data_IF_594595160422
#
_entry.id   IF_594595160422
#
_cell.length_a   1.000
_cell.length_b   1.000
_cell.length_c   1.000
_cell.angle_alpha   90.00
_cell.angle_beta   90.00
_cell.angle_gamma   90.00
#
_symmetry.space_group_name_H-M   'P 1'
#
loop_
_entity.id
_entity.type
_entity.pdbx_description
1 polymer ?
#
# COMPACT_ATOMS: atom_id res chain seq x y z
N UNK A 1 21.75 -16.13 -22.57
CA UNK A 1 20.54 -16.98 -23.36
C UNK A 1 20.06 -15.35 -24.20
N UNK A 2 20.53 -15.52 -25.44
CA UNK A 2 20.06 -13.60 -26.07
C UNK A 2 18.37 -13.38 -26.50
N UNK A 3 18.62 -11.94 -25.43
CA UNK A 3 17.49 -11.09 -25.33
C UNK A 3 17.92 -10.49 -27.15
N UNK A 4 17.24 -11.31 -28.42
CA UNK A 4 17.80 -10.97 -29.85
C UNK A 4 16.57 -10.39 -30.54
N UNK A 5 15.22 -10.30 -29.76
CA UNK A 5 14.14 -9.66 -30.83
C UNK A 5 13.49 -8.78 -30.48
N UNK A 6 13.64 -8.18 -30.10
CA UNK A 6 12.77 -6.77 -30.35
C UNK A 6 13.89 -5.54 -30.40
N UNK A 7 13.69 -5.38 -32.06
CA UNK A 7 14.29 -4.45 -32.39
C UNK A 7 15.90 -4.10 -33.17
N UNK A 8 16.21 -4.47 -34.39
CA UNK A 8 17.37 -4.64 -34.95
C UNK A 8 16.63 -2.92 -36.06
N UNK A 9 16.84 -2.20 -35.65
CA UNK A 9 16.78 -0.89 -36.15
C UNK A 9 18.27 -0.44 -35.76
N UNK A 10 19.53 -0.38 -36.94
CA UNK A 10 20.39 0.01 -37.11
C UNK A 10 20.57 1.32 -37.54
N UNK A 11 20.57 2.18 -36.13
CA UNK A 11 20.24 3.64 -36.50
C UNK A 11 21.99 4.09 -35.98
N UNK A 12 22.95 3.68 -36.93
CA UNK A 12 24.40 5.06 -36.31
C UNK A 12 24.21 5.87 -35.06
N UNK A 13 24.39 5.38 -34.23
CA UNK A 13 24.31 6.90 -33.30
C UNK A 13 25.71 7.56 -33.58
N UNK A 14 25.70 8.87 -33.24
CA UNK A 14 26.53 9.77 -33.78
C UNK A 14 27.86 8.99 -32.72
N UNK A 15 29.07 9.49 -32.44
CA UNK A 15 30.23 8.98 -32.06
C UNK A 15 30.46 9.90 -30.71
N UNK A 16 29.55 9.80 -29.23
CA UNK A 16 29.29 10.59 -28.78
C UNK A 16 31.21 9.89 -27.91
N UNK A 17 32.20 10.28 -27.52
CA UNK A 17 33.28 10.20 -26.27
C UNK A 17 32.46 9.37 -25.08
N UNK A 18 32.11 8.02 -25.57
CA UNK A 18 31.63 7.24 -24.42
C UNK A 18 32.09 7.23 -23.08
N UNK A 19 32.00 8.59 -21.68
CA UNK A 19 32.34 8.51 -20.68
C UNK A 19 31.77 8.06 -20.00
N UNK A 20 30.81 6.84 -19.55
CA UNK A 20 30.25 5.91 -19.79
C UNK A 20 31.54 5.13 -18.53
N UNK A 21 32.43 4.49 -19.09
CA UNK A 21 33.12 3.80 -18.38
C UNK A 21 34.14 4.69 -17.42
N UNK A 22 33.95 5.94 -17.72
CA UNK A 22 35.00 6.44 -16.40
C UNK A 22 33.96 6.67 -15.01
N UNK A 23 32.76 7.00 -15.44
CA UNK A 23 31.65 7.36 -15.05
C UNK A 23 31.07 5.72 -13.80
N UNK A 24 31.42 4.59 -14.43
CA UNK A 24 31.20 3.43 -13.76
C UNK A 24 32.64 2.99 -13.12
N UNK A 25 33.59 3.28 -13.14
CA UNK A 25 34.72 3.12 -12.40
C UNK A 25 34.74 4.12 -11.06
N UNK A 26 34.39 5.53 -11.65
CA UNK A 26 34.25 6.76 -10.32
C UNK A 26 33.45 5.88 -9.38
N UNK A 27 31.99 5.79 -10.07
CA UNK A 27 30.97 5.49 -8.92
C UNK A 27 31.32 3.72 -8.52
N UNK A 28 31.73 3.22 -8.51
CA UNK A 28 32.17 1.64 -8.81
C UNK A 28 30.81 1.28 -8.73
N UNK A 29 29.72 1.32 -9.99
CA UNK A 29 28.38 1.04 -10.26
C UNK A 29 28.32 -0.21 -10.66
N UNK A 30 29.57 -0.91 -10.78
CA UNK A 30 29.54 -2.63 -11.45
C UNK A 30 30.05 -3.70 -10.41
N UNK A 31 30.47 -2.98 -9.09
CA UNK A 31 31.04 -3.53 -7.55
C UNK A 31 29.61 -3.77 -6.82
N UNK A 32 29.56 -5.39 -7.41
CA UNK A 32 28.86 -6.12 -6.15
C UNK A 32 29.56 -6.66 -4.95
N UNK A 33 28.59 -6.85 -3.88
CA UNK A 33 28.65 -7.40 -2.34
C UNK A 33 29.54 -8.68 -2.42
N UNK A 34 30.01 -8.89 -1.77
CA UNK A 34 30.82 -10.13 -1.41
C UNK A 34 29.73 -11.31 -1.97
N UNK A 35 29.98 -12.50 -1.98
CA UNK A 35 28.94 -13.40 -2.48
C UNK A 35 28.14 -13.91 -1.18
N UNK A 36 28.28 -14.17 0.09
CA UNK A 36 27.95 -14.37 1.14
C UNK A 36 27.00 -13.28 1.62
N UNK A 37 26.82 -12.32 1.49
CA UNK A 37 26.33 -11.02 1.92
C UNK A 37 25.01 -11.18 0.70
N UNK A 38 25.83 -10.71 -0.71
CA UNK A 38 24.64 -11.00 -2.10
C UNK A 38 23.56 -12.00 -1.60
N UNK A 39 23.93 -12.90 -1.43
CA UNK A 39 22.92 -14.45 -0.76
C UNK A 39 22.03 -13.55 -0.17
N UNK A 40 22.59 -13.27 1.22
CA UNK A 40 21.81 -13.06 2.54
C UNK A 40 20.88 -11.45 2.18
N UNK A 41 20.92 -10.83 1.17
CA UNK A 41 20.17 -9.99 0.65
C UNK A 41 19.66 -10.68 -0.12
N UNK A 42 19.54 -11.50 -1.30
CA UNK A 42 18.70 -11.56 -1.71
C UNK A 42 17.36 -12.70 -1.38
N UNK A 43 18.20 -13.07 -0.47
CA UNK A 43 17.18 -13.83 0.57
C UNK A 43 16.02 -13.40 1.74
N UNK A 44 16.49 -12.00 1.69
CA UNK A 44 15.64 -11.38 2.55
C UNK A 44 14.62 -10.33 1.25
N UNK A 45 15.35 -10.31 -0.25
CA UNK A 45 14.39 -10.04 -1.15
C UNK A 45 13.10 -11.32 -0.94
N UNK A 46 13.33 -12.40 -1.20
CA UNK A 46 12.21 -13.40 -1.96
C UNK A 46 11.48 -13.50 -0.34
N UNK A 47 12.24 -13.43 1.07
CA UNK A 47 11.16 -13.62 1.86
C UNK A 47 10.42 -12.68 2.04
N UNK A 48 10.73 -11.16 2.29
CA UNK A 48 9.81 -10.04 2.46
C UNK A 48 9.60 -9.19 1.75
N UNK A 49 9.60 -9.04 0.93
CA UNK A 49 9.74 -8.11 -0.82
C UNK A 49 9.02 -8.42 -1.47
N UNK A 50 9.42 -9.72 -1.95
CA UNK A 50 9.07 -10.50 -3.06
C UNK A 50 7.07 -10.59 -3.09
N UNK A 51 6.84 -10.69 -1.85
CA UNK A 51 5.19 -10.92 -2.07
C UNK A 51 4.23 -9.53 -2.75
N UNK A 52 5.15 -8.73 -2.31
CA UNK A 52 4.45 -7.19 -2.94
C UNK A 52 5.09 -6.47 -3.79
N UNK A 53 6.36 -7.18 -4.82
CA UNK A 53 7.17 -6.79 -5.65
C UNK A 53 7.94 -7.95 -6.39
N UNK A 54 6.86 -9.28 -6.90
CA UNK A 54 7.34 -10.20 -7.24
C UNK A 54 8.06 -9.97 -9.01
N UNK A 55 8.98 -9.10 -8.75
CA UNK A 55 9.39 -8.28 -10.29
C UNK A 55 10.86 -9.19 -11.13
N UNK A 56 11.49 -10.07 -9.86
CA UNK A 56 12.90 -10.45 -10.06
C UNK A 56 12.38 -12.39 -10.24
N UNK A 57 12.48 -13.32 -10.76
CA UNK A 57 12.53 -14.64 -10.00
C UNK A 57 13.75 -15.27 -9.74
N UNK A 58 13.74 -15.82 -9.14
CA UNK A 58 14.75 -16.75 -8.21
C UNK A 58 15.72 -17.64 -9.86
N UNK A 59 14.98 -18.18 -10.26
CA UNK A 59 15.80 -19.11 -10.99
C UNK A 59 16.48 -18.16 -12.44
N UNK A 60 16.69 -16.58 -12.34
CA UNK A 60 16.94 -15.92 -13.00
C UNK A 60 18.24 -15.19 -11.91
N UNK A 61 18.39 -15.66 -11.04
CA UNK A 61 19.48 -15.24 -10.22
C UNK A 61 20.96 -16.14 -9.97
N UNK A 62 21.94 -15.77 -10.49
CA UNK A 62 23.45 -16.58 -10.53
C UNK A 62 24.20 -15.44 -11.39
N UNK A 63 25.57 -16.20 -11.73
CA UNK A 63 26.76 -15.52 -11.92
C UNK A 63 26.76 -15.25 -13.14
N UNK A 64 25.53 -15.15 -14.33
CA UNK A 64 25.31 -14.97 -15.74
C UNK A 64 24.56 -13.83 -15.43
N UNK A 65 23.71 -13.61 -14.30
CA UNK A 65 22.66 -11.96 -13.94
C UNK A 65 23.48 -11.31 -14.94
N UNK A 66 22.63 -10.08 -15.19
CA UNK A 66 23.11 -8.80 -15.08
C UNK A 66 23.53 -8.14 -13.98
N UNK A 67 24.45 -7.13 -14.20
CA UNK A 67 25.00 -6.69 -12.15
C UNK A 67 23.85 -5.58 -12.28
N UNK A 68 23.04 -4.90 -13.41
CA UNK A 68 21.82 -3.99 -13.02
C UNK A 68 20.75 -5.24 -11.78
N UNK A 69 20.53 -6.54 -12.03
CA UNK A 69 19.62 -7.31 -11.56
C UNK A 69 20.14 -7.67 -10.29
N UNK A 70 21.91 -8.33 -10.32
CA UNK A 70 22.39 -8.63 -8.98
C UNK A 70 21.87 -6.90 -7.82
N UNK A 71 22.62 -6.00 -8.37
CA UNK A 71 22.25 -4.41 -7.68
C UNK A 71 21.20 -4.09 -7.19
N UNK A 72 20.00 -5.08 -8.12
CA UNK A 72 18.53 -4.68 -7.62
C UNK A 72 18.08 -5.61 -6.77
N UNK A 73 18.41 -6.82 -6.56
CA UNK A 73 18.29 -7.87 -5.15
C UNK A 73 19.26 -7.36 -4.32
N UNK A 74 20.53 -6.77 -4.15
CA UNK A 74 20.77 -6.46 -3.16
C UNK A 74 20.26 -5.06 -2.71
N UNK A 75 19.81 -4.21 -3.19
CA UNK A 75 19.27 -3.03 -2.45
C UNK A 75 17.95 -3.37 -2.07
N UNK A 76 16.86 -4.15 -2.63
CA UNK A 76 15.92 -4.27 -2.20
C UNK A 76 15.65 -5.61 -0.95
N UNK A 77 16.79 -6.37 -0.98
CA UNK A 77 16.94 -6.94 0.59
C UNK A 77 17.36 -5.91 1.73
N UNK A 78 18.62 -4.86 0.90
CA UNK A 78 18.94 -4.07 1.87
C UNK A 78 18.39 -3.14 2.68
N UNK A 79 17.13 -2.86 1.92
CA UNK A 79 15.93 -2.37 2.17
C UNK A 79 14.85 -2.76 3.37
N UNK A 80 15.15 -4.22 3.56
CA UNK A 80 13.82 -5.01 4.11
C UNK A 80 14.49 -5.30 5.15
N UNK A 81 16.12 -5.03 5.75
CA UNK A 81 16.52 -5.20 7.12
C UNK A 81 16.61 -4.00 8.01
N UNK A 82 17.38 -3.93 9.54
CA UNK A 82 17.90 -3.25 10.10
C UNK A 82 18.90 -2.38 9.59
N UNK A 83 18.86 -0.77 9.66
CA UNK A 83 19.85 0.22 9.42
C UNK A 83 21.16 -0.36 10.05
N UNK A 84 22.12 -1.03 8.83
CA UNK A 84 23.57 -1.30 9.48
C UNK A 84 24.07 -0.30 8.79
N UNK A 85 25.03 0.49 10.12
CA UNK A 85 25.40 2.11 10.15
C UNK A 85 26.17 2.19 8.69
N UNK A 86 26.95 3.05 8.67
CA UNK A 86 27.55 3.38 7.37
C UNK A 86 28.20 2.17 6.70
N UNK A 87 27.88 1.78 5.62
CA UNK A 87 28.45 0.04 5.51
C UNK A 87 28.07 0.68 3.34
N UNK A 88 29.29 0.28 2.71
CA UNK A 88 28.94 0.44 0.96
C UNK A 88 28.23 -0.10 0.94
N UNK A 89 27.26 -1.36 1.76
CA UNK A 89 26.40 -2.47 0.98
C UNK A 89 25.04 -1.63 1.58
N UNK A 90 24.93 -0.32 2.24
CA UNK A 90 23.90 0.61 2.33
C UNK A 90 22.54 0.57 1.43
N UNK A 91 21.53 0.65 1.82
CA UNK A 91 20.45 1.14 0.67
C UNK A 91 20.60 2.31 -0.16
N UNK A 92 20.71 3.40 0.71
CA UNK A 92 21.66 4.46 -0.21
C UNK A 92 22.75 4.46 -0.94
N UNK A 93 24.00 3.57 -0.46
CA UNK A 93 24.87 3.77 -1.62
C UNK A 93 24.55 2.65 -2.69
N UNK A 94 23.66 1.44 -2.65
CA UNK A 94 23.70 0.54 -3.49
C UNK A 94 22.75 1.00 -4.58
N UNK A 95 21.44 2.03 -3.98
CA UNK A 95 20.69 2.86 -4.84
C UNK A 95 21.14 3.84 -5.74
N UNK A 96 22.49 4.49 -5.55
CA UNK A 96 23.44 5.57 -6.26
C UNK A 96 23.95 4.50 -7.17
N UNK A 97 24.54 3.61 -6.92
CA UNK A 97 25.26 2.54 -7.98
C UNK A 97 23.79 2.16 -9.07
N UNK A 98 22.33 1.88 -8.89
CA UNK A 98 21.64 1.13 -9.37
C UNK A 98 21.09 2.60 -10.44
N UNK A 99 21.15 3.76 -9.60
CA UNK A 99 20.89 4.71 -10.44
C UNK A 99 22.22 5.35 -11.74
N UNK A 100 23.32 4.96 -11.43
CA UNK A 100 24.39 5.15 -12.49
C UNK A 100 23.88 4.13 -13.17
N UNK A 101 23.89 2.64 -13.69
CA UNK A 101 23.89 1.53 -14.06
C UNK A 101 22.67 1.96 -15.15
N UNK A 102 21.29 2.81 -14.61
CA UNK A 102 20.14 2.92 -15.58
C UNK A 102 20.88 4.03 -16.49
N UNK A 103 21.04 4.96 -15.97
CA UNK A 103 21.73 6.45 -16.62
C UNK A 103 22.35 6.20 -17.75
N UNK A 104 23.24 5.65 -17.55
CA UNK A 104 24.56 5.10 -18.18
C UNK A 104 24.24 3.47 -19.49
N UNK A 105 23.19 3.30 -19.10
CA UNK A 105 22.64 2.42 -19.79
C UNK A 105 23.45 1.02 -20.25
N UNK A 106 24.09 0.54 -19.07
CA UNK A 106 25.14 -0.32 -19.00
C UNK A 106 24.20 -1.71 -19.60
N UNK A 107 22.89 -2.07 -19.05
CA UNK A 107 22.06 -3.01 -19.38
C UNK A 107 21.30 -2.96 -20.83
N UNK A 108 21.65 -4.24 -21.74
CA UNK A 108 20.66 -3.23 -22.79
C UNK A 108 19.88 -3.94 -23.11
N UNK A 109 19.25 -4.82 -21.85
CA UNK A 109 17.83 -5.69 -21.68
C UNK A 109 16.63 -4.83 -21.06
N UNK A 110 15.36 -4.47 -22.00
CA UNK A 110 14.45 -3.63 -21.36
C UNK A 110 14.17 -3.89 -20.31
N UNK A 111 13.90 -5.10 -20.20
CA UNK A 111 13.43 -5.94 -18.85
C UNK A 111 13.99 -6.01 -17.74
N UNK A 112 15.11 -6.03 -17.84
CA UNK A 112 15.88 -5.57 -16.54
C UNK A 112 15.96 -4.15 -16.43
N UNK A 113 15.88 -3.25 -16.99
CA UNK A 113 15.27 -1.85 -16.48
C UNK A 113 14.57 -1.44 -16.15
N UNK A 114 13.50 -2.34 -16.59
CA UNK A 114 11.87 -2.14 -16.15
C UNK A 114 11.89 -2.29 -14.68
N UNK A 115 12.90 -3.97 -14.50
CA UNK A 115 12.92 -4.71 -13.18
C UNK A 115 13.14 -3.53 -12.42
N UNK A 116 14.04 -2.88 -12.50
CA UNK A 116 14.70 -1.52 -11.75
C UNK A 116 14.37 -0.53 -11.37
N UNK A 117 13.19 -0.46 -12.36
CA UNK A 117 12.43 0.86 -12.25
C UNK A 117 11.40 0.53 -10.87
N UNK A 118 11.13 -0.72 -11.50
CA UNK A 118 10.08 -0.93 -10.00
C UNK A 118 10.91 -1.38 -9.11
N UNK A 119 11.79 -2.13 -8.82
CA UNK A 119 12.42 -2.17 -7.25
C UNK A 119 12.94 -0.47 -6.78
N UNK A 120 13.42 0.26 -7.42
CA UNK A 120 13.57 1.34 -7.02
C UNK A 120 12.04 2.18 -6.35
N UNK A 121 11.00 1.96 -7.02
CA UNK A 121 9.64 2.29 -6.67
C UNK A 121 9.24 2.09 -5.40
N UNK A 122 9.85 1.16 -4.58
CA UNK A 122 9.44 0.71 -3.72
C UNK A 122 10.52 1.25 -1.96
N UNK A 123 10.89 2.39 -2.43
CA UNK A 123 11.67 2.58 -1.25
C UNK A 123 11.55 3.90 -1.71
N UNK A 124 11.79 5.14 -0.48
CA UNK A 124 11.56 6.65 -0.67
C UNK A 124 12.36 7.28 0.66
N UNK A 125 13.45 7.45 -0.34
CA UNK A 125 15.02 8.23 0.53
C UNK A 125 15.00 9.18 1.18
N UNK A 126 13.72 10.33 0.71
CA UNK A 126 13.51 11.75 0.47
C UNK A 126 12.20 11.60 1.78
N UNK A 127 11.99 13.39 2.19
CA UNK A 127 10.75 13.45 2.71
C UNK A 127 9.97 13.41 0.83
N UNK A 128 8.47 12.47 1.62
CA UNK A 128 7.25 12.70 0.70
C UNK A 128 6.83 14.19 -0.31
N UNK A 129 7.26 15.18 0.42
CA UNK A 129 7.15 16.42 -0.26
C UNK A 129 8.06 17.11 -0.89
N UNK A 130 9.41 16.96 -1.07
CA UNK A 130 10.55 16.62 -2.35
C UNK A 130 10.06 16.61 -3.65
N UNK A 131 9.69 17.80 -4.21
CA UNK A 131 9.94 17.69 -5.72
C UNK A 131 11.45 17.29 -6.09
N UNK A 132 11.95 15.92 -6.20
CA UNK A 132 13.08 15.28 -6.58
C UNK A 132 12.86 14.36 -8.02
N UNK A 133 13.64 14.32 -9.01
CA UNK A 133 13.13 13.54 -10.42
C UNK A 133 13.67 11.89 -9.47
N UNK A 134 14.27 11.78 -8.59
CA UNK A 134 13.96 9.98 -8.35
C UNK A 134 13.32 9.82 -7.14
N UNK A 135 12.24 10.45 -6.89
CA UNK A 135 11.46 9.50 -6.26
C UNK A 135 10.54 8.48 -6.49
N UNK A 136 9.64 7.48 -5.37
CA UNK A 136 8.85 6.37 -5.98
C UNK A 136 7.96 6.75 -7.46
N UNK A 137 7.13 7.64 -6.95
CA UNK A 137 6.36 8.35 -8.28
C UNK A 137 6.96 8.27 -9.30
N UNK A 138 8.10 8.97 -9.23
CA UNK A 138 8.64 9.41 -10.95
C UNK A 138 9.40 8.01 -11.43
N UNK A 139 9.87 6.99 -10.24
CA UNK A 139 10.32 5.80 -11.08
C UNK A 139 9.03 4.74 -11.48
N UNK A 140 8.08 4.68 -11.05
CA UNK A 140 6.50 4.55 -11.29
C UNK A 140 6.34 4.62 -12.46
N UNK A 141 6.15 6.21 -12.78
CA UNK A 141 5.82 6.73 -14.03
C UNK A 141 6.43 6.70 -14.70
N UNK A 142 8.26 6.35 -14.80
CA UNK A 142 9.00 6.28 -15.69
C UNK A 142 8.96 4.30 -16.32
N UNK A 143 8.65 3.73 -15.20
CA UNK A 143 8.48 2.15 -15.82
C UNK A 143 6.95 1.61 -16.42
N UNK A 144 5.79 2.49 -15.77
CA UNK A 144 4.73 2.67 -16.87
C UNK A 144 5.03 2.91 -17.95
N UNK A 145 5.49 4.10 -18.49
CA UNK A 145 5.84 4.66 -20.20
C UNK A 145 6.59 3.65 -20.58
N UNK A 146 7.71 3.20 -19.96
CA UNK A 146 8.40 2.05 -20.53
C UNK A 146 7.60 0.86 -20.90
N UNK A 147 6.99 0.82 -19.96
CA UNK A 147 6.26 -0.83 -19.90
C UNK A 147 4.92 -0.73 -21.66
N UNK A 148 4.65 0.56 -21.48
CA UNK A 148 3.63 1.25 -22.33
C UNK A 148 4.26 0.98 -23.70
N UNK A 149 5.45 1.60 -23.55
CA UNK A 149 6.51 0.95 -25.34
C UNK A 149 6.35 -0.21 -25.09
N UNK A 150 6.51 -1.28 -24.31
CA UNK A 150 6.87 -2.49 -24.69
C UNK A 150 5.61 -3.28 -25.11
N UNK A 151 4.60 -2.18 -25.11
CA UNK A 151 3.23 -2.77 -25.60
C UNK A 151 2.83 -3.46 -24.37
N UNK A 152 3.10 -3.58 -23.30
CA UNK A 152 2.76 -4.18 -21.92
C UNK A 152 1.50 -4.68 -21.81
N UNK A 153 1.01 -3.57 -21.91
CA UNK A 153 -0.73 -3.54 -21.64
C UNK A 153 -1.81 -4.03 -22.82
N UNK A 154 -1.08 -4.66 -23.55
CA UNK A 154 -1.56 -5.38 -24.84
C UNK A 154 -1.63 -7.24 -24.81
N UNK A 155 -2.73 -7.59 -24.55
CA UNK A 155 -2.65 -9.28 -24.48
C UNK A 155 -1.93 -9.91 -25.46
N UNK A 156 -1.76 -9.78 -26.70
CA UNK A 156 -1.29 -10.04 -27.64
C UNK A 156 0.17 -10.25 -27.41
N UNK A 157 0.57 -9.11 -26.91
CA UNK A 157 2.19 -8.90 -27.18
C UNK A 157 3.02 -10.02 -25.92
N UNK A 158 1.83 -11.07 -25.04
CA UNK A 158 2.68 -12.09 -24.20
C UNK A 158 3.08 -13.61 -25.37
N UNK A 159 2.36 -13.33 -26.15
CA UNK A 159 2.43 -14.35 -26.88
C UNK A 159 3.51 -15.05 -27.18
N UNK A 160 4.52 -14.01 -27.57
CA UNK A 160 5.76 -14.27 -28.08
C UNK A 160 7.04 -14.11 -26.73
N UNK A 161 6.58 -13.83 -25.46
CA UNK A 161 7.35 -13.38 -25.01
C UNK A 161 8.26 -14.56 -24.05
N UNK A 162 9.58 -15.17 -23.76
CA UNK A 162 10.26 -16.13 -23.26
C UNK A 162 9.70 -16.05 -21.70
N UNK A 163 9.01 -15.00 -20.92
CA UNK A 163 8.69 -15.82 -19.77
C UNK A 163 7.45 -14.75 -19.45
N UNK A 164 6.21 -14.61 -20.23
CA UNK A 164 5.08 -13.83 -19.79
C UNK A 164 4.48 -14.04 -18.44
N UNK A 165 4.99 -15.09 -17.90
CA UNK A 165 4.35 -14.46 -16.19
C UNK A 165 4.91 -13.82 -15.47
N UNK A 166 6.82 -13.75 -15.65
CA UNK A 166 6.97 -12.55 -15.05
C UNK A 166 6.97 -11.35 -15.44
N UNK A 167 6.21 -10.82 -16.51
CA UNK A 167 6.34 -9.67 -17.23
C UNK A 167 5.29 -9.65 -16.97
N UNK A 168 3.78 -9.96 -16.80
CA UNK A 168 2.73 -9.96 -16.16
C UNK A 168 2.54 -9.72 -14.76
N UNK A 169 3.56 -10.12 -14.17
CA UNK A 169 3.42 -9.73 -12.74
C UNK A 169 4.08 -8.60 -12.49
N UNK A 170 5.43 -8.43 -12.94
CA UNK A 170 5.95 -7.10 -13.53
C UNK A 170 4.68 -5.97 -13.75
N UNK A 171 4.03 -6.13 -14.95
CA UNK A 171 3.15 -5.30 -15.19
C UNK A 171 2.41 -5.13 -14.31
N UNK A 172 1.44 -5.68 -13.57
CA UNK A 172 0.27 -5.28 -12.68
C UNK A 172 1.22 -5.46 -11.15
N UNK A 173 2.65 -4.91 -11.34
CA UNK A 173 3.10 -4.58 -9.94
C UNK A 173 2.67 -2.92 -10.01
N UNK A 174 3.04 -2.77 -11.54
CA UNK A 174 3.06 -1.25 -11.48
C UNK A 174 1.82 -0.53 -11.23
N UNK A 175 1.15 -1.15 -11.38
CA UNK A 175 -0.79 -1.26 -11.13
C UNK A 175 -1.10 -0.52 -9.84
N UNK A 176 -0.33 -2.20 -9.30
CA UNK A 176 -0.76 -1.86 -7.38
C UNK A 176 0.35 -0.79 -6.84
N UNK A 177 1.44 -0.50 -7.24
CA UNK A 177 2.53 0.50 -6.78
C UNK A 177 2.08 2.12 -7.40
N UNK A 178 1.38 2.42 -8.20
CA UNK A 178 0.25 3.24 -9.00
C UNK A 178 -1.15 3.88 -8.18
N UNK A 179 -1.52 2.83 -7.63
CA UNK A 179 -2.93 3.07 -6.87
C UNK A 179 -2.36 3.21 -5.46
N UNK A 180 -1.61 2.65 -4.95
CA UNK A 180 -0.76 2.65 -3.40
C UNK A 180 -0.40 4.39 -3.00
N UNK A 181 0.69 4.44 -4.53
CA UNK A 181 1.21 6.03 -4.50
C UNK A 181 -0.13 6.49 -4.44
N UNK A 182 -1.21 6.73 -5.73
CA UNK A 182 -2.39 7.55 -5.49
C UNK A 182 -3.26 7.80 -3.69
N UNK A 183 -3.12 6.52 -3.80
CA UNK A 183 -3.86 6.36 -2.36
C UNK A 183 -3.07 7.37 -1.21
N UNK A 184 -1.84 7.11 -1.32
CA UNK A 184 -0.58 8.17 -0.12
C UNK A 184 -0.81 9.61 -0.59
N UNK A 185 -0.68 9.69 -1.59
CA UNK A 185 0.02 11.17 -2.02
C UNK A 185 -0.92 12.01 -2.61
N UNK A 186 -2.05 11.73 -3.15
CA UNK A 186 -3.54 12.12 -3.23
C UNK A 186 -2.98 12.05 -5.00
N UNK A 187 -2.22 11.91 -5.78
CA UNK A 187 -1.70 12.30 -6.84
C UNK A 187 -2.66 11.52 -8.02
N UNK A 188 -3.18 11.67 -9.21
CA UNK A 188 -3.68 11.37 -10.05
C UNK A 188 -2.54 9.77 -10.73
N UNK A 189 -3.53 8.72 -10.63
CA UNK A 189 -2.80 7.34 -11.23
C UNK A 189 -2.92 7.60 -12.67
N UNK A 190 -1.38 6.72 -13.23
CA UNK A 190 -0.93 6.98 -14.34
C UNK A 190 -0.88 5.85 -15.09
N UNK A 191 -1.24 4.76 -14.63
CA UNK A 191 -1.68 3.63 -14.96
C UNK A 191 -3.00 2.99 -15.79
N UNK A 192 -2.80 2.76 -17.72
CA UNK A 192 -3.77 2.96 -18.24
C UNK A 192 -4.82 1.40 -18.12
N UNK A 193 -5.47 1.73 -17.22
CA UNK A 193 -6.62 0.59 -16.89
C UNK A 193 -7.22 0.78 -17.56
N UNK A 194 -7.96 1.42 -18.29
CA UNK A 194 -9.04 1.33 -19.15
C UNK A 194 -8.27 0.82 -20.75
N UNK A 195 -6.93 1.14 -21.07
CA UNK A 195 -6.30 0.86 -22.00
C UNK A 195 -5.88 -0.60 -22.32
N UNK A 196 -5.94 -0.92 -20.90
CA UNK A 196 -5.24 -2.72 -20.55
C UNK A 196 -5.89 -4.01 -20.59
N UNK A 197 -5.33 -4.19 -21.48
CA UNK A 197 -6.32 -5.68 -21.89
C UNK A 197 -5.40 -7.43 -21.35
N UNK A 198 -4.55 -7.01 -20.64
CA UNK A 198 -3.76 -8.05 -19.99
C UNK A 198 -4.64 -8.77 -19.16
N UNK A 199 -4.72 -10.05 -18.52
CA UNK A 199 -5.00 -10.27 -17.96
C UNK A 199 -4.72 -10.83 -16.35
N UNK A 200 -5.09 -10.73 -15.10
CA UNK A 200 -4.92 -10.35 -14.20
C UNK A 200 -3.89 -11.28 -13.73
N UNK A 201 -2.84 -11.12 -13.23
CA UNK A 201 -1.70 -12.10 -12.58
C UNK A 201 -2.63 -13.40 -11.94
N UNK A 202 -2.47 -14.38 -12.28
CA UNK A 202 -2.43 -15.93 -11.43
C UNK A 202 -1.07 -16.50 -10.89
N UNK A 203 -1.36 -17.74 -10.06
CA UNK A 203 -0.49 -18.35 -9.54
C UNK A 203 0.57 -18.93 -10.70
N UNK A 204 -0.24 -19.96 -11.24
CA UNK A 204 0.79 -20.09 -12.39
C UNK A 204 1.41 -19.40 -13.45
N UNK A 205 1.57 -18.39 -12.98
CA UNK A 205 2.60 -16.89 -13.63
C UNK A 205 4.03 -16.98 -12.56
N UNK A 206 4.20 -17.60 -11.64
CA UNK A 206 5.26 -17.92 -11.10
C UNK A 206 5.76 -19.10 -10.91
N UNK A 207 6.95 -19.03 -10.38
CA UNK A 207 8.34 -20.75 -11.22
C UNK A 207 7.65 -21.50 -9.59
N UNK A 208 7.56 -20.60 -8.84
CA UNK A 208 6.73 -21.53 -7.58
C UNK A 208 5.40 -21.23 -7.05
N UNK A 209 4.64 -21.31 -6.52
CA UNK A 209 3.94 -21.01 -6.24
C UNK A 209 3.14 -21.41 -4.98
N UNK A 210 4.08 -20.34 -4.03
CA UNK A 210 3.92 -20.23 -2.66
C UNK A 210 3.15 -19.10 -2.09
N UNK A 211 2.95 -19.35 -0.88
CA UNK A 211 1.92 -18.17 0.17
C UNK A 211 2.16 -16.29 -1.11
N UNK A 212 3.44 -16.21 -1.04
CA UNK A 212 3.58 -14.70 -1.66
C UNK A 212 3.26 -14.72 -2.67
N UNK A 213 3.37 -15.93 -3.88
CA UNK A 213 2.47 -15.74 -5.32
C UNK A 213 0.88 -15.21 -4.90
N UNK A 214 0.44 -15.79 -4.23
CA UNK A 214 -0.83 -15.88 -3.39
C UNK A 214 -1.97 -14.68 -2.55
N UNK A 215 -0.54 -13.75 -1.95
CA UNK A 215 -0.57 -12.43 -1.75
C UNK A 215 -0.29 -11.14 -2.66
N UNK A 216 0.19 -11.62 -3.96
CA UNK A 216 0.69 -10.79 -5.02
C UNK A 216 -0.83 -11.06 -5.58
N UNK A 217 -1.37 -12.04 -6.01
CA UNK A 217 -2.75 -12.06 -6.89
C UNK A 217 -3.64 -11.64 -6.17
N UNK A 218 -3.99 -11.54 -4.90
CA UNK A 218 -5.07 -10.96 -3.33
C UNK A 218 -4.89 -9.29 -3.84
N UNK A 219 -3.78 -9.38 -3.29
CA UNK A 219 -3.31 -7.82 -3.65
C UNK A 219 -3.52 -6.95 -4.95
N UNK A 220 -3.15 -7.59 -5.52
CA UNK A 220 -3.72 -6.69 -7.06
C UNK A 220 -5.22 -6.28 -7.37
N UNK A 221 -6.11 -7.56 -6.80
CA UNK A 221 -7.40 -7.58 -6.51
C UNK A 221 -7.47 -6.44 -5.98
N UNK A 222 -7.22 -6.57 -4.33
CA UNK A 222 -8.19 -5.83 -3.75
C UNK A 222 -7.46 -3.95 -4.45
N UNK A 223 -6.40 -3.98 -4.99
CA UNK A 223 -6.12 -2.62 -5.85
C UNK A 223 -7.43 -2.29 -6.47
N UNK A 224 -8.08 -2.97 -7.31
CA UNK A 224 -9.09 -2.67 -8.21
C UNK A 224 -10.03 -1.86 -7.63
N UNK A 225 -10.52 -2.44 -5.92
CA UNK A 225 -11.37 -1.69 -5.41
C UNK A 225 -10.40 -0.53 -4.43
N UNK A 226 -9.64 -0.98 -4.29
CA UNK A 226 -9.01 0.65 -3.80
C UNK A 226 -9.15 1.76 -4.63
N UNK A 227 -8.48 1.50 -5.91
CA UNK A 227 -8.68 2.11 -6.96
C UNK A 227 -10.09 3.03 -6.93
N UNK A 228 -10.71 2.10 -7.34
CA UNK A 228 -12.23 2.75 -7.49
C UNK A 228 -12.99 3.52 -6.09
N UNK A 229 -12.31 3.43 -5.22
CA UNK A 229 -12.62 4.04 -4.35
C UNK A 229 -12.25 5.22 -4.14
N UNK A 230 -10.50 5.29 -4.85
CA UNK A 230 -10.49 6.73 -4.76
C UNK A 230 -10.20 7.16 -5.22
N UNK A 231 -11.20 6.79 -6.86
CA UNK A 231 -11.67 7.63 -8.21
C UNK A 231 -12.84 8.48 -7.66
N UNK A 232 -13.90 7.51 -6.56
CA UNK A 232 -14.77 8.12 -5.96
C UNK A 232 -15.02 9.00 -5.35
N UNK A 233 -13.76 9.07 -4.72
CA UNK A 233 -13.48 9.27 -3.27
C UNK A 233 -13.17 11.06 -3.93
N UNK A 234 -12.02 11.15 -4.71
CA UNK A 234 -11.66 12.40 -5.77
C UNK A 234 -12.95 12.60 -6.50
N UNK A 235 -13.83 12.86 -7.07
CA UNK A 235 -14.38 13.26 -7.97
C UNK A 235 -15.60 13.53 -6.79
N UNK A 236 -15.53 13.31 -5.30
CA UNK A 236 -16.67 13.65 -4.93
C UNK A 236 -18.06 12.92 -5.62
N UNK A 237 -18.06 12.13 -5.62
CA UNK A 237 -19.06 11.42 -6.55
C UNK A 237 -19.63 10.25 -5.85
N UNK A 238 -19.05 9.55 -4.24
CA UNK A 238 -19.25 9.01 -3.75
C UNK A 238 -20.51 8.95 -3.19
N UNK A 239 -21.75 7.57 -3.81
CA UNK A 239 -22.95 7.58 -3.10
C UNK A 239 -23.05 6.41 -2.24
N UNK A 240 -24.34 6.65 -1.05
CA UNK A 240 -24.38 5.53 -0.48
C UNK A 240 -24.32 4.06 -0.89
N UNK A 241 -25.30 4.18 -2.00
CA UNK A 241 -25.32 2.76 -3.19
C UNK A 241 -24.41 2.26 -3.57
N UNK A 242 -23.17 3.27 -3.86
CA UNK A 242 -22.18 3.04 -4.26
C UNK A 242 -20.81 2.75 -2.64
N UNK A 243 -21.10 3.03 -2.58
CA UNK A 243 -20.51 2.57 -0.91
C UNK A 243 -20.83 0.88 -0.45
N UNK A 244 -22.13 0.75 -0.63
CA UNK A 244 -22.37 -0.58 -0.25
C UNK A 244 -22.13 -1.44 -0.94
N UNK A 245 -22.36 -1.12 -2.73
CA UNK A 245 -22.10 -2.15 -3.62
C UNK A 245 -20.27 -2.31 -3.19
N UNK A 246 -19.15 -1.66 -2.61
CA UNK A 246 -18.27 -1.50 -2.38
C UNK A 246 -18.02 -2.68 -1.88
N UNK A 247 -18.86 -2.10 -0.45
CA UNK A 247 -18.71 -3.39 0.45
C UNK A 247 -19.00 -4.64 0.27
N UNK A 248 -19.76 -4.96 -0.43
CA UNK A 248 -20.23 -5.86 -0.81
C UNK A 248 -18.94 -7.10 -1.28
N UNK A 249 -18.13 -5.95 -2.69
CA UNK A 249 -16.94 -6.25 -3.46
C UNK A 249 -16.20 -6.85 -2.58
N UNK A 250 -15.82 -6.01 -1.52
CA UNK A 250 -14.70 -6.23 -0.68
C UNK A 250 -15.54 -7.25 0.53
N UNK A 251 -16.29 -8.03 0.89
CA UNK A 251 -16.88 -9.04 1.71
C UNK A 251 -16.73 -10.02 0.28
N UNK A 252 -16.98 -10.07 -0.89
CA UNK A 252 -16.72 -11.10 -1.73
C UNK A 252 -15.17 -11.42 -2.05
N UNK A 253 -14.46 -10.18 -2.48
CA UNK A 253 -13.19 -10.46 -2.16
C UNK A 253 -12.30 -11.28 -0.88
N UNK A 254 -12.62 -11.17 -0.12
CA UNK A 254 -12.65 -11.74 1.68
C UNK A 254 -13.07 -13.44 1.32
N UNK A 255 -14.33 -13.47 1.21
CA UNK A 255 -14.81 -15.24 1.36
C UNK A 255 -13.87 -15.74 0.41
N UNK A 256 -13.60 -15.19 -0.82
CA UNK A 256 -12.98 -15.72 -1.53
C UNK A 256 -11.02 -16.28 -1.37
N UNK A 257 -10.89 -15.41 -0.29
CA UNK A 257 -8.93 -15.73 -0.07
C UNK A 257 -9.10 -17.33 0.21
N UNK A 258 -7.44 -17.92 -0.21
CA UNK A 258 -7.07 -18.90 0.05
C UNK A 258 -7.15 -19.19 1.60
N UNK A 259 -7.52 -20.68 2.18
CA UNK A 259 -7.13 -20.40 3.33
C UNK A 259 -6.06 -19.82 4.19
N UNK A 260 -5.04 -20.53 3.18
CA UNK A 260 -3.71 -20.17 3.97
C UNK A 260 -3.54 -18.15 3.96
N UNK A 261 -4.20 -17.79 4.10
CA UNK A 261 -4.20 -16.27 3.26
C UNK A 261 -5.33 -15.64 4.55
N UNK A 262 -6.70 -16.46 5.21
CA UNK A 262 -7.16 -16.38 6.48
C UNK A 262 -6.27 -15.79 7.59
N UNK A 263 -6.96 -14.96 8.44
CA UNK A 263 -6.33 -15.10 9.79
C UNK A 263 -6.97 -15.44 10.78
N UNK A 264 -8.18 -15.80 10.36
CA UNK A 264 -8.88 -16.75 11.47
C UNK A 264 -9.12 -18.09 10.41
N UNK A 265 -9.65 -19.12 11.31
CA UNK A 265 -10.76 -20.22 10.87
C UNK A 265 -12.08 -20.23 11.18
N UNK A 266 -12.87 -21.72 10.93
CA UNK A 266 -14.22 -21.34 11.38
C UNK A 266 -14.26 -21.59 12.99
N UNK A 267 -13.33 -22.13 13.62
CA UNK A 267 -13.63 -21.79 14.89
C UNK A 267 -13.25 -20.35 15.84
N UNK A 268 -12.51 -19.71 14.83
CA UNK A 268 -12.15 -18.30 15.42
C UNK A 268 -10.92 -18.48 16.19
N UNK A 269 -10.38 -19.71 15.81
CA UNK A 269 -8.81 -19.54 15.98
C UNK A 269 -7.80 -18.96 15.30
N UNK A 270 -6.76 -18.75 15.80
CA UNK A 270 -5.65 -17.78 14.92
C UNK A 270 -5.06 -18.54 14.38
N UNK A 271 -4.94 -18.71 12.71
CA UNK A 271 -3.93 -19.23 11.59
C UNK A 271 -2.82 -18.51 12.50
N UNK A 272 -2.04 -19.91 11.26
CA UNK A 272 -0.58 -19.97 11.42
C UNK A 272 0.05 -18.31 10.89
N UNK A 273 0.87 -17.54 11.96
CA UNK A 273 1.26 -16.31 11.41
C UNK A 273 2.00 -16.38 9.77
N UNK A 274 1.78 -15.36 9.16
CA UNK A 274 2.51 -14.62 8.01
C UNK A 274 2.08 -13.30 7.87
N UNK A 275 3.73 -12.62 8.15
CA UNK A 275 3.37 -11.26 7.63
C UNK A 275 2.60 -10.91 6.50
N UNK A 276 3.20 -11.10 5.45
CA UNK A 276 2.14 -10.84 4.45
C UNK A 276 1.19 -10.97 4.38
N UNK A 277 0.24 -12.50 4.83
CA UNK A 277 -1.16 -12.20 5.25
C UNK A 277 -1.65 -11.47 6.26
N UNK A 278 -1.12 -11.17 7.26
CA UNK A 278 -1.35 -9.78 7.91
C UNK A 278 -1.67 -8.30 7.03
N UNK A 279 0.02 -7.85 6.45
CA UNK A 279 -0.36 -6.78 6.05
C UNK A 279 -1.58 -6.52 4.86
N UNK A 280 -1.82 -7.43 4.32
CA UNK A 280 -2.85 -7.88 3.26
C UNK A 280 -4.26 -7.35 3.62
N UNK A 281 -4.63 -8.23 5.00
CA UNK A 281 -5.92 -7.82 5.69
C UNK A 281 -5.89 -6.23 6.14
N UNK A 282 -4.22 -5.80 6.37
CA UNK A 282 -4.57 -4.14 6.51
C UNK A 282 -4.99 -3.33 5.39
N UNK A 283 -4.19 -3.87 4.66
CA UNK A 283 -4.65 -2.64 3.19
C UNK A 283 -6.52 -3.29 3.08
N UNK A 284 -7.08 -4.67 3.00
CA UNK A 284 -8.41 -4.64 3.40
C UNK A 284 -9.37 -3.75 4.64
N UNK A 285 -8.47 -3.89 5.32
CA UNK A 285 -9.35 -3.16 6.40
C UNK A 285 -9.50 -1.55 6.11
N UNK A 286 -7.99 -1.14 5.37
CA UNK A 286 -7.88 0.29 4.96
C UNK A 286 -9.04 0.69 3.83
N UNK A 287 -9.43 -0.32 3.06
CA UNK A 287 -9.77 -0.23 1.85
C UNK A 287 -11.32 -0.08 2.92
N UNK A 288 -11.89 -0.91 3.58
CA UNK A 288 -13.10 -0.93 4.20
C UNK A 288 -13.28 0.44 5.07
N UNK A 289 -12.56 1.19 5.49
CA UNK A 289 -12.27 2.69 6.35
C UNK A 289 -12.62 3.83 5.16
N UNK A 290 -12.18 3.22 4.45
CA UNK A 290 -12.48 4.47 3.16
C UNK A 290 -13.32 4.77 2.54
N UNK A 291 -14.04 3.03 2.38
CA UNK A 291 -15.35 3.01 1.99
C UNK A 291 -16.50 3.48 2.58
N UNK A 292 -16.41 3.64 3.80
CA UNK A 292 -16.65 4.18 5.18
C UNK A 292 -17.29 5.69 5.32
N UNK A 293 -16.43 6.28 4.28
CA UNK A 293 -15.99 7.53 4.33
C UNK A 293 -16.69 8.01 2.75
N UNK A 294 -16.82 7.02 2.24
CA UNK A 294 -18.00 7.21 0.84
C UNK A 294 -18.73 7.64 0.81
N UNK A 295 -19.76 6.95 1.98
CA UNK A 295 -20.78 6.90 2.24
C UNK A 295 -21.31 8.16 3.59
N UNK A 296 -20.38 8.63 3.92
CA UNK A 296 -20.28 9.63 5.37
C UNK A 296 -21.94 10.85 5.33
N UNK A 297 -22.26 11.36 3.89
CA UNK A 297 -22.89 12.13 3.74
C UNK A 297 -24.77 11.58 4.47
N UNK A 298 -24.59 10.28 4.44
CA UNK A 298 -25.95 9.51 4.73
C UNK A 298 -25.94 9.07 6.33
N UNK A 299 -24.79 9.28 7.33
CA UNK A 299 -24.66 9.60 8.16
C UNK A 299 -25.38 8.23 8.93
N UNK A 300 -24.98 6.84 8.73
CA UNK A 300 -25.65 5.41 9.41
C UNK A 300 -24.59 4.98 10.53
N UNK A 301 -25.03 4.86 11.88
CA UNK A 301 -24.77 3.91 12.64
C UNK A 301 -23.27 2.81 12.32
N UNK A 302 -24.24 1.82 10.78
CA UNK A 302 -23.26 0.83 10.43
C UNK A 302 -21.96 1.63 10.07
N UNK A 303 -22.00 2.80 8.87
CA UNK A 303 -20.36 3.11 8.48
C UNK A 303 -19.73 3.55 9.61
N UNK A 304 -20.34 4.39 10.78
CA UNK A 304 -19.76 4.94 11.86
C UNK A 304 -18.87 3.83 12.83
N UNK A 305 -20.02 2.95 13.24
CA UNK A 305 -19.00 1.40 14.36
C UNK A 305 -18.42 0.55 13.38
N UNK A 306 -18.46 0.50 11.92
CA UNK A 306 -17.42 -0.38 11.13
C UNK A 306 -15.85 0.37 11.30
N UNK A 307 -16.32 1.79 10.44
CA UNK A 307 -15.03 2.33 10.34
C UNK A 307 -14.29 1.93 11.79
N UNK A 308 -14.86 2.15 13.05
CA UNK A 308 -14.38 2.44 14.09
C UNK A 308 -13.81 1.20 14.65
N UNK A 309 -13.89 -0.22 14.60
CA UNK A 309 -13.94 -1.49 14.71
C UNK A 309 -13.27 -1.82 13.54
N UNK A 310 -13.07 -1.65 11.84
CA UNK A 310 -11.81 -1.91 11.22
C UNK A 310 -10.34 -1.34 11.73
N UNK A 311 -10.58 -0.31 11.89
CA UNK A 311 -9.69 0.88 12.70
C UNK A 311 -8.70 0.42 14.15
N UNK A 312 -9.59 -0.38 14.70
CA UNK A 312 -9.02 -1.14 15.80
C UNK A 312 -8.65 -2.48 15.13
N UNK A 313 -9.13 -3.02 14.49
CA UNK A 313 -8.07 -4.37 13.99
C UNK A 313 -7.10 -4.39 13.19
N UNK A 314 -7.05 -2.89 12.28
CA UNK A 314 -5.88 -2.21 11.89
C UNK A 314 -4.39 -2.35 13.09
N UNK A 315 -5.00 -1.48 14.16
CA UNK A 315 -3.96 -1.58 15.22
C UNK A 315 -3.51 -2.90 16.17
N UNK A 316 -4.79 -3.58 16.09
CA UNK A 316 -4.44 -5.09 16.75
C UNK A 316 -2.95 -6.06 15.67
N UNK A 317 -3.40 -5.98 14.63
CA UNK A 317 -2.56 -6.54 13.50
C UNK A 317 -1.00 -5.34 13.65
N UNK A 318 -1.36 -4.54 13.79
CA UNK A 318 0.29 -3.77 13.88
C UNK A 318 0.63 -4.35 15.33
N UNK A 319 0.28 -4.24 16.32
CA UNK A 319 0.75 -4.86 17.58
C UNK A 319 1.18 -6.72 17.46
N UNK A 320 0.75 -7.10 16.87
CA UNK A 320 0.74 -8.64 16.34
C UNK A 320 2.54 -8.10 16.02
N UNK A 321 2.61 -7.55 14.47
CA UNK A 321 3.59 -7.17 13.67
C UNK A 321 4.60 -6.56 14.78
N UNK A 322 4.20 -6.05 15.77
CA UNK A 322 5.48 -5.23 16.73
C UNK A 322 5.94 -6.28 17.99
N UNK A 323 5.55 -7.12 18.37
CA UNK A 323 5.25 -8.11 19.36
C UNK A 323 6.31 -9.28 18.43
N UNK A 324 6.28 -9.30 17.58
CA UNK A 324 7.43 -9.83 16.72
C UNK A 324 8.04 -9.51 16.24
N UNK A 325 8.48 -8.25 16.36
CA UNK A 325 9.83 -7.15 16.15
C UNK A 325 10.06 -7.30 14.57
N UNK A 326 9.11 -7.50 13.47
CA UNK A 326 8.71 -7.48 12.32
C UNK A 326 8.59 -6.18 11.14
N UNK A 327 8.11 -5.04 12.12
CA UNK A 327 8.43 -3.37 11.58
C UNK A 327 9.12 -2.83 10.56
N UNK A 328 10.84 -3.59 10.96
CA UNK A 328 11.35 -3.11 10.50
C UNK A 328 11.32 -3.62 8.65
N UNK A 329 10.40 -4.75 8.37
CA UNK A 329 9.93 -5.72 7.27
C UNK A 329 8.92 -4.63 6.12
N UNK A 330 8.36 -3.59 7.06
CA UNK A 330 7.34 -2.83 6.59
C UNK A 330 7.94 -1.77 5.18
N UNK A 331 7.39 -1.60 4.68
CA UNK A 331 7.10 -1.01 3.57
C UNK A 331 6.51 0.56 4.12
N UNK A 332 7.46 2.11 3.56
CA UNK A 332 6.97 3.07 3.72
C UNK A 332 5.46 3.36 3.57
N UNK A 333 4.59 2.84 2.76
CA UNK A 333 3.21 2.89 2.66
C UNK A 333 2.69 2.67 3.99
N UNK A 334 2.99 2.01 4.64
CA UNK A 334 2.49 1.72 6.10
C UNK A 334 1.85 3.02 7.16
N UNK A 335 2.91 3.32 6.81
CA UNK A 335 2.54 5.13 7.62
C UNK A 335 1.24 5.50 7.23
N UNK A 336 0.83 5.74 5.91
CA UNK A 336 0.01 6.02 5.32
C UNK A 336 -1.21 5.24 5.99
N UNK A 337 -1.29 4.02 5.81
CA UNK A 337 -2.58 2.82 6.46
C UNK A 337 -2.41 3.45 7.94
N UNK A 338 -2.05 3.46 9.06
CA UNK A 338 -2.13 3.81 10.00
C UNK A 338 -2.28 5.18 10.23
N UNK A 339 -2.28 6.38 9.31
CA UNK A 339 -3.22 7.63 9.49
C UNK A 339 -4.60 7.28 9.22
N UNK A 340 -4.63 6.61 7.93
CA UNK A 340 -6.11 5.93 7.65
C UNK A 340 -6.73 5.56 8.96
N UNK A 341 -6.10 4.54 9.50
CA UNK A 341 -6.80 3.74 10.84
C UNK A 341 -6.72 5.10 11.98
N UNK A 342 -5.80 5.97 12.20
CA UNK A 342 -6.08 7.04 13.21
C UNK A 342 -7.36 8.00 12.94
N UNK A 343 -7.65 8.74 11.60
CA UNK A 343 -8.79 8.77 11.92
C UNK A 343 -9.88 9.02 12.09
N UNK A 344 -10.61 7.68 12.39
CA UNK A 344 -11.82 7.30 12.62
C UNK A 344 -12.17 7.26 14.52
N UNK A 345 -10.62 6.67 15.07
CA UNK A 345 -10.42 6.92 16.38
C UNK A 345 -10.42 8.22 17.19
N UNK A 346 -9.63 9.71 16.08
CA UNK A 346 -9.57 11.20 16.30
C UNK A 346 -10.91 11.36 16.29
N UNK A 347 -11.93 11.19 15.93
CA UNK A 347 -13.06 11.58 15.63
C UNK A 347 -14.37 10.84 16.48
N UNK A 348 -13.88 9.91 17.02
CA UNK A 348 -14.94 9.32 17.99
C UNK A 348 -15.20 9.57 19.87
N UNK A 349 -15.42 10.60 19.92
CA UNK A 349 -15.89 10.70 21.21
C UNK A 349 -16.88 10.00 22.12
N UNK A 350 -16.50 8.47 22.22
CA UNK A 350 -17.71 7.95 23.08
C UNK A 350 -16.54 7.32 24.44
N UNK A 351 -17.37 7.98 25.58
CA UNK A 351 -16.56 7.44 26.75
C UNK A 351 -16.57 5.83 27.02
N UNK A 352 -17.60 5.23 26.61
CA UNK A 352 -17.51 3.86 26.35
C UNK A 352 -16.36 3.41 25.76
N UNK A 353 -15.84 3.80 25.03
CA UNK A 353 -14.58 3.72 24.10
C UNK A 353 -13.45 3.89 23.81
N UNK A 354 -13.17 4.94 24.85
CA UNK A 354 -12.33 5.71 25.32
C UNK A 354 -11.12 5.11 25.71
N UNK A 355 -11.05 3.59 26.57
CA UNK A 355 -9.93 2.72 26.80
C UNK A 355 -9.25 2.67 25.72
N UNK A 356 -10.47 2.00 25.09
CA UNK A 356 -9.56 0.93 23.76
C UNK A 356 -9.00 1.77 22.45
N UNK A 357 -9.86 2.97 22.70
CA UNK A 357 -8.99 4.20 21.65
C UNK A 357 -7.33 4.49 22.35
N UNK A 358 -7.24 4.73 23.28
CA UNK A 358 -6.10 5.20 24.00
C UNK A 358 -4.86 3.91 23.92
N UNK A 359 -5.41 2.61 23.88
CA UNK A 359 -4.57 1.63 23.47
C UNK A 359 -4.15 1.47 21.68
N UNK A 360 -4.78 1.45 20.85
CA UNK A 360 -4.93 1.66 19.56
C UNK A 360 -4.07 3.09 19.34
N UNK A 361 -3.89 4.04 19.57
CA UNK A 361 -2.97 5.20 19.51
C UNK A 361 -1.63 5.35 20.35
N UNK A 362 -1.23 4.57 21.40
CA UNK A 362 0.14 4.07 21.74
C UNK A 362 0.52 2.89 21.01
N UNK A 363 -0.44 2.07 20.41
CA UNK A 363 -0.09 1.16 19.15
C UNK A 363 0.50 1.47 18.01
N UNK A 364 -0.27 2.54 17.64
CA UNK A 364 -0.06 3.07 16.32
C UNK A 364 1.41 4.23 16.62
N UNK A 365 1.32 4.99 17.38
CA UNK A 365 2.89 5.52 17.75
C UNK A 365 3.62 4.74 17.85
N UNK A 366 3.95 3.57 18.83
CA UNK A 366 4.67 3.13 18.89
C UNK A 366 5.62 2.18 17.39
N UNK A 367 4.46 1.84 16.92
CA UNK A 367 5.00 1.31 15.44
C UNK A 367 5.96 2.53 14.74
N UNK A 368 4.68 3.93 14.66
CA UNK A 368 5.70 4.84 13.74
C UNK A 368 6.88 5.16 14.65
N UNK A 369 6.88 4.97 15.59
CA UNK A 369 8.34 5.49 16.24
C UNK A 369 9.33 4.51 15.21
N UNK A 370 9.28 3.37 15.80
CA UNK A 370 10.14 2.24 15.01
C UNK A 370 10.59 2.33 13.22
N UNK A 371 9.30 2.35 13.00
CA UNK A 371 9.37 2.69 11.53
C UNK A 371 10.02 4.09 10.70
N UNK A 372 10.11 5.63 11.81
CA UNK A 372 10.84 6.56 11.78
C UNK A 372 12.33 6.20 11.24
N UNK A 373 12.91 5.16 12.09
CA UNK A 373 14.26 4.93 12.16
C UNK A 373 14.37 4.38 10.74
N UNK A 374 13.90 4.29 10.07
CA UNK A 374 13.90 4.07 8.34
C UNK A 374 13.42 4.56 7.46
N UNK A 375 12.20 5.35 7.72
CA UNK A 375 11.17 5.84 6.69
C UNK A 375 10.72 6.98 7.39
N UNK A 376 11.07 8.21 7.17
CA UNK A 376 10.92 9.50 7.14
C UNK A 376 9.68 9.96 7.16
N UNK A 377 8.80 9.00 6.15
CA UNK A 377 7.23 9.04 6.43
C UNK A 377 6.48 8.73 7.75
N UNK A 378 7.29 7.90 8.48
CA UNK A 378 6.50 8.10 9.40
C UNK A 378 6.85 8.80 10.64
N UNK A 379 7.99 9.33 11.03
CA UNK A 379 7.84 10.91 11.83
C UNK A 379 6.68 12.08 11.16
N UNK A 380 6.87 11.98 10.21
CA UNK A 380 5.73 13.09 9.42
C UNK A 380 4.29 12.21 9.79
N UNK A 381 3.78 11.72 9.35
CA UNK A 381 2.85 10.72 9.64
C UNK A 381 2.29 11.43 11.28
N UNK A 382 3.23 10.59 12.05
CA UNK A 382 3.43 11.02 13.26
C UNK A 382 2.96 12.75 13.95
N UNK A 383 3.77 13.43 13.47
CA UNK A 383 3.25 14.54 13.62
C UNK A 383 1.63 15.34 13.36
N UNK A 384 1.31 14.70 12.03
CA UNK A 384 0.19 14.94 11.24
C UNK A 384 -0.91 14.52 12.53
N UNK A 385 -0.76 13.11 12.74
CA UNK A 385 -1.67 12.51 13.52
C UNK A 385 -1.81 13.34 15.16
N UNK A 386 -0.92 14.15 15.49
CA UNK A 386 -0.72 14.42 16.58
C UNK A 386 -1.72 16.49 16.38
N UNK A 387 -1.01 16.64 15.12
CA UNK A 387 -1.88 17.96 15.05
C UNK A 387 -3.27 17.58 14.89
N UNK A 388 -3.41 16.89 14.35
CA UNK A 388 -5.19 16.84 13.92
C UNK A 388 -6.17 16.05 15.30
N UNK A 389 -5.02 15.57 16.48
CA UNK A 389 -5.64 15.40 17.62
C UNK A 389 -5.47 16.84 18.21
N UNK A 390 -4.82 17.81 18.01
CA UNK A 390 -4.62 19.08 19.02
C UNK A 390 -5.79 20.09 18.11
N UNK A 391 -5.56 19.90 16.81
CA UNK A 391 -6.55 20.73 16.63
C UNK A 391 -8.06 20.66 16.61
N UNK A 392 -8.26 19.15 16.74
CA UNK A 392 -9.46 18.52 17.31
C UNK A 392 -10.64 18.95 16.08
N UNK A 393 -12.15 19.59 16.58
CA UNK A 393 -13.32 19.76 16.04
C UNK A 393 -13.16 20.98 15.39
N UNK A 394 -11.94 21.65 15.83
CA UNK A 394 -11.94 23.29 14.96
C UNK A 394 -11.42 23.21 13.85
N UNK A 395 -10.97 22.29 12.73
CA UNK A 395 -10.88 22.15 11.65
C UNK A 395 -11.56 21.41 10.82
N UNK A 396 -12.52 20.97 11.68
CA UNK A 396 -14.15 19.84 10.78
C UNK A 396 -15.21 20.92 11.16
N UNK A 397 -15.96 21.21 10.50
CA UNK A 397 -17.33 21.43 10.22
C UNK A 397 -17.68 21.08 11.91
N UNK A 398 -17.67 21.96 12.82
CA UNK A 398 -18.50 21.21 14.21
C UNK A 398 -20.03 20.30 14.22
N UNK A 399 -20.81 20.77 12.79
CA UNK A 399 -21.88 19.88 12.82
C UNK A 399 -21.53 18.07 12.01
N UNK A 400 -20.47 17.70 11.50
CA UNK A 400 -19.99 16.67 11.21
C UNK A 400 -19.60 15.85 12.99
N UNK A 401 -18.76 16.32 13.86
CA UNK A 401 -18.66 15.94 14.81
C UNK A 401 -19.88 15.87 15.51
N UNK A 402 -20.87 16.82 15.80
CA UNK A 402 -21.75 16.28 16.81
C UNK A 402 -23.24 15.42 16.17
N UNK A 403 -23.61 15.54 14.93
CA UNK A 403 -23.81 14.78 14.24
C UNK A 403 -23.30 13.57 14.25
N UNK A 404 -22.03 13.06 14.08
CA UNK A 404 -21.36 11.61 14.12
C UNK A 404 -21.27 11.04 15.67
N UNK A 405 -21.47 11.51 16.83
CA UNK A 405 -21.27 11.39 17.94
C UNK A 405 -22.49 11.30 18.61
N UNK A 406 -23.95 11.55 17.96
CA UNK A 406 -25.11 11.49 18.26
C UNK A 406 -26.32 10.36 17.65
N UNK A 407 -25.03 9.31 16.48
CA UNK A 407 -26.14 7.97 16.16
C UNK A 407 -25.87 7.24 17.44
N UNK A 408 -27.07 6.68 17.20
CA UNK A 408 -27.21 5.71 18.41
C UNK A 408 -26.74 4.14 18.36
N UNK A 409 -26.89 3.23 18.86
CA UNK A 409 -25.82 2.13 18.97
C UNK A 409 -26.08 1.31 17.72
N UNK A 410 -25.61 0.62 17.18
CA UNK A 410 -26.32 -0.21 16.00
C UNK A 410 -27.20 -0.90 16.11
N UNK A 411 -27.98 -1.22 14.93
CA UNK A 411 -29.37 -2.56 15.41
C UNK A 411 -28.66 -3.85 15.03
N UNK A 412 -29.07 -4.86 15.43
CA UNK A 412 -28.73 -6.29 15.17
C UNK A 412 -28.37 -6.73 13.76
N UNK A 413 -29.22 -5.96 12.88
CA UNK A 413 -28.67 -6.00 11.53
C UNK A 413 -27.14 -5.65 11.14
N UNK A 414 -27.12 -4.29 11.57
CA UNK A 414 -26.07 -3.43 11.51
C UNK A 414 -24.81 -4.17 12.11
N UNK A 415 -24.89 -4.91 13.35
CA UNK A 415 -24.11 -6.14 14.05
C UNK A 415 -23.65 -6.87 13.52
N UNK A 416 -24.47 -7.60 12.25
CA UNK A 416 -24.40 -8.76 11.97
C UNK A 416 -23.73 -8.61 10.66
N UNK A 417 -23.81 -7.38 9.95
CA UNK A 417 -22.94 -6.76 8.77
C UNK A 417 -21.88 -6.17 9.26
N UNK A 418 -21.52 -5.75 10.38
CA UNK A 418 -20.08 -5.40 11.07
C UNK A 418 -19.32 -6.72 11.76
N UNK A 419 -19.64 -7.42 11.71
CA UNK A 419 -18.97 -8.67 11.87
C UNK A 419 -18.78 -9.69 11.00
N UNK A 420 -19.76 -9.66 10.19
CA UNK A 420 -19.77 -10.09 8.83
C UNK A 420 -18.11 -9.74 7.65
N UNK A 421 -18.24 -8.48 7.85
CA UNK A 421 -17.02 -7.92 7.47
C UNK A 421 -15.56 -8.08 8.03
N UNK A 422 -15.89 -7.84 9.32
CA UNK A 422 -14.33 -7.88 9.90
C UNK A 422 -13.95 -9.34 10.25
N UNK A 423 -14.57 -10.01 10.92
CA UNK A 423 -14.17 -11.62 11.24
C UNK A 423 -13.21 -11.80 11.89
N UNK A 424 -12.96 -10.61 13.26
CA UNK A 424 -12.31 -10.95 13.93
C UNK A 424 -13.27 -11.45 15.44
N UNK A 425 -12.77 -12.08 15.83
CA UNK A 425 -13.05 -12.97 17.35
C UNK A 425 -12.86 -11.63 18.58
N UNK A 426 -13.78 -11.15 19.10
CA UNK A 426 -13.73 -10.22 20.90
C UNK A 426 -12.55 -10.19 21.20
N UNK A 427 -12.55 -11.11 21.53
CA UNK A 427 -10.56 -11.72 22.47
C UNK A 427 -9.63 -11.46 21.70
N UNK A 428 -9.72 -11.03 19.82
CA UNK A 428 -8.56 -10.52 19.24
C UNK A 428 -8.72 -8.63 19.16
N UNK A 429 -10.07 -8.10 19.44
CA UNK A 429 -10.43 -6.99 18.96
C UNK A 429 -10.98 -6.59 19.85
N UNK A 430 -11.23 -6.20 21.30
CA UNK A 430 -11.71 -5.63 22.58
C UNK A 430 -12.89 -4.36 21.88
N UNK A 431 -12.32 -3.72 21.32
CA UNK A 431 -13.05 -2.62 20.68
C UNK A 431 -14.29 -2.88 20.01
N UNK A 432 -14.18 -4.04 19.10
CA UNK A 432 -15.41 -4.94 18.28
C UNK A 432 -16.32 -5.52 18.95
N UNK A 433 -15.78 -6.23 20.12
CA UNK A 433 -16.30 -6.79 21.30
C UNK A 433 -17.71 -5.81 21.90
N UNK A 434 -16.69 -4.57 22.15
CA UNK A 434 -17.59 -3.41 23.11
C UNK A 434 -18.89 -3.11 21.84
N UNK A 435 -18.38 -2.66 20.40
CA UNK A 435 -18.95 -2.37 19.52
C UNK A 435 -20.22 -2.76 19.34
N UNK A 436 -20.42 -4.56 19.46
CA UNK A 436 -21.29 -5.68 19.51
C UNK A 436 -21.82 -5.53 20.79
N UNK A 437 -21.39 -5.20 21.65
CA UNK A 437 -22.63 -5.32 23.30
C UNK A 437 -23.00 -4.06 23.74
N UNK A 438 -23.10 -3.03 22.55
CA UNK A 438 -23.91 -1.77 22.90
C UNK A 438 -25.16 -2.53 22.85
N UNK A 439 -26.51 -1.63 24.04
CA UNK A 439 -27.70 -1.44 23.67
C UNK A 439 -28.21 -0.27 22.66
N UNK A 440 -29.27 -0.16 22.52
CA UNK A 440 -30.25 1.37 22.64
C UNK A 440 -30.81 0.95 23.79
N UNK A 441 -30.70 2.60 23.88
CA UNK A 441 -31.47 3.06 24.69
C UNK A 441 -33.18 3.16 24.24
N UNK A 442 -33.82 2.29 25.09
CA UNK A 442 -35.44 1.99 24.68
C UNK A 442 -36.10 3.28 25.09
N UNK A 443 -35.83 4.50 24.32
CA UNK A 443 -36.76 5.43 23.71
C UNK A 443 -36.44 6.19 22.67
N UNK A 444 -35.93 5.72 22.21
CA UNK A 444 -35.20 6.32 20.39
C UNK A 444 -35.88 6.12 19.34
N UNK A 445 -37.48 6.81 19.28
CA UNK A 445 -38.00 7.27 17.86
C UNK A 445 -37.19 7.60 17.14
N UNK A 446 -37.34 7.01 15.76
CA UNK A 446 -36.64 7.60 14.09
C UNK A 446 -37.00 8.71 14.01
N UNK A 447 -38.20 9.52 14.86
CA UNK A 447 -38.40 10.87 14.41
C UNK A 447 -37.40 12.09 15.65
N UNK A 448 -36.78 11.41 16.33
CA UNK A 448 -35.71 12.29 17.19
C UNK A 448 -34.26 12.49 16.66
N UNK A 449 -34.26 11.71 14.94
CA UNK A 449 -32.87 12.17 14.17
C UNK A 449 -32.73 13.93 14.06
N UNK A 450 -31.57 14.27 14.33
CA UNK A 450 -32.00 16.00 13.79
C UNK A 450 -32.07 15.71 12.51
N UNK A 451 -32.17 16.97 11.79
CA UNK A 451 -32.77 16.79 10.33
C UNK A 451 -31.39 16.36 9.59
N UNK A 452 -31.27 16.04 8.59
CA UNK A 452 -30.39 15.86 7.83
C UNK A 452 -29.87 17.03 6.72
N UNK A 453 -28.99 17.54 6.81
CA UNK A 453 -28.37 19.59 6.31
C UNK A 453 -28.77 18.90 5.09
N UNK A 454 -29.46 20.37 4.67
CA UNK A 454 -29.43 20.76 3.35
C UNK A 454 -27.97 20.56 2.43
N UNK A 455 -27.90 20.38 1.20
CA UNK A 455 -26.72 20.48 0.43
C UNK A 455 -25.96 21.32 0.64
N UNK A 456 -26.91 22.66 0.63
CA UNK A 456 -25.66 23.94 1.12
C UNK A 456 -24.82 23.78 2.25
N UNK A 457 -24.99 23.07 3.28
CA UNK A 457 -25.09 23.06 4.61
C UNK A 457 -23.77 22.50 4.68
N UNK A 458 -23.02 21.54 3.82
CA UNK A 458 -22.26 20.49 3.74
C UNK A 458 -20.92 21.38 2.83
N UNK A 459 -20.00 21.86 3.45
CA UNK A 459 -18.91 22.38 3.18
C UNK A 459 -18.07 21.27 2.40
N UNK A 460 -17.95 20.96 1.09
CA UNK A 460 -17.09 20.34 0.43
C UNK A 460 -15.90 19.89 0.66
N UNK A 461 -15.88 19.09 1.61
CA UNK A 461 -14.86 17.62 1.53
C UNK A 461 -14.27 17.72 0.66
N UNK A 462 -13.07 17.49 0.28
CA UNK A 462 -12.27 17.05 -0.55
C UNK A 462 -11.86 15.65 0.28
N UNK A 463 -12.38 14.44 -0.01
CA UNK A 463 -12.08 13.27 0.00
C UNK A 463 -10.04 13.25 -0.63
N UNK A 464 -9.82 14.51 -1.08
CA UNK A 464 -8.44 14.49 -1.21
C UNK A 464 -7.31 14.30 -0.09
N UNK A 465 -6.75 12.57 0.35
CA UNK A 465 -6.23 12.58 1.03
C UNK A 465 -4.84 13.04 1.13
N UNK A 466 -4.33 13.46 -0.02
CA UNK A 466 -3.48 15.11 -0.05
C UNK A 466 -3.05 15.68 1.04
N UNK A 467 -4.67 16.23 1.61
CA UNK A 467 -4.78 17.12 2.27
C UNK A 467 -4.06 16.60 3.84
N UNK A 468 -4.63 15.49 4.43
CA UNK A 468 -3.74 14.95 5.35
C UNK A 468 -2.20 14.59 5.41
N UNK A 469 -2.08 14.67 4.24
CA UNK A 469 0.04 14.58 3.90
C UNK A 469 0.61 15.55 3.39
N UNK A 470 -0.25 16.84 2.78
CA UNK A 470 0.72 18.08 2.55
C UNK A 470 -0.61 19.30 3.26
N UNK A 471 0.66 20.11 3.80
CA UNK A 471 0.09 21.25 4.16
C UNK A 471 0.26 22.54 3.54
N UNK A 472 -1.07 22.59 2.69
CA UNK A 472 -1.07 24.02 1.95
C UNK A 472 -0.76 23.82 0.49
N UNK A 473 -1.14 24.93 -0.35
CA UNK A 473 -1.00 24.64 -1.75
C UNK A 473 0.67 25.24 -1.42
N UNK A 474 1.84 24.38 -2.24
CA UNK A 474 3.40 24.64 -2.69
C UNK A 474 3.56 26.10 -3.44
N UNK A 475 3.78 26.76 -2.00
CA UNK A 475 4.19 27.89 -2.62
C UNK A 475 5.65 27.93 -3.30
N UNK A 476 5.25 28.23 -4.64
CA UNK A 476 6.53 27.96 -5.65
C UNK A 476 7.37 29.26 -5.56
#
# INVERSE_FOLDING_TARGET
>A
MHCTDLGNANSKQPNYIDGSELILDISQACRLPPPVIAQALSDFYFRELFPFAPVIDRGKVGASSSVLVQQCLSFAGSTMRQPAGASDWSPFSIYGRIKTLLFVRQDPCPFNMLSALSILSTWLPYSPEAVVLDSPWQWTGMAIRMGIQMHLHKAESYNQLQNPGLIRRTWWYLFVADTLQMACCGRPGMFPLKDNSVPLPQITDFESPDMGAHVFCQMTRLCLDLKKILDLGRDNEGTREQAYQTMDNLKQWREILPIGLQLFGLAQERQVYSRPAVELHIFYLVAVVLTCFLGRRDNTPLLKYLSIAASSCISRLYEEILCREEVQCLLPIHSWTILVAAIPRIFCDMDTLNTHRADDGRISQQVLEKMSEKHRSAGMVQSKIQDISNLGTSMFPVQFDAMWNSLPAPTLDEKTHINAMLLFPGSFCPMLDSVMSMERSGNETLDSLPSVPTDSDVQDWPLDWSFFLYDGPMNF
#
